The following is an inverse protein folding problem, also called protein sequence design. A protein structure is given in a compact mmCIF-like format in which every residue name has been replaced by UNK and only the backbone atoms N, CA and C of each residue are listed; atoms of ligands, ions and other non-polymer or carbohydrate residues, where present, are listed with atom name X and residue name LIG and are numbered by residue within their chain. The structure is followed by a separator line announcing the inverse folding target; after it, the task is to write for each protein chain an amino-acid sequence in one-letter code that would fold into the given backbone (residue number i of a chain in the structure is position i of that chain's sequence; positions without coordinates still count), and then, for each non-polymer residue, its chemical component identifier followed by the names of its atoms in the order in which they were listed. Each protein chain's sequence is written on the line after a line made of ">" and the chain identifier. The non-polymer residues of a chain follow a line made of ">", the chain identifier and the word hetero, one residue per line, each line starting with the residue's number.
data_IF_758412116425
#
_entry.id   IF_758412116425
#
_cell.length_a   1.000
_cell.length_b   1.000
_cell.length_c   1.000
_cell.angle_alpha   90.00
_cell.angle_beta   90.00
_cell.angle_gamma   90.00
#
_symmetry.space_group_name_H-M   'P 1'
#
loop_
_entity.id
_entity.type
_entity.pdbx_description
1 polymer ?
#
# COMPACT_ATOMS: atom_id res chain seq x y z
N UNK A 1 17.33 8.23 -13.36
CA UNK A 1 17.93 8.81 -11.91
C UNK A 1 18.41 7.81 -11.15
N UNK A 2 17.90 6.49 -10.90
CA UNK A 2 19.01 5.45 -10.38
C UNK A 2 20.80 5.24 -11.37
N UNK A 3 20.59 5.61 -12.46
CA UNK A 3 21.79 5.12 -13.04
C UNK A 3 22.65 6.58 -12.98
N UNK A 4 21.81 8.05 -13.23
CA UNK A 4 22.42 9.21 -12.94
C UNK A 4 23.24 8.81 -11.48
N UNK A 5 23.03 8.61 -10.39
CA UNK A 5 23.41 8.85 -9.01
C UNK A 5 24.54 7.00 -8.64
N UNK A 6 24.18 6.23 -9.90
CA UNK A 6 25.04 4.66 -9.50
C UNK A 6 26.49 4.90 -10.24
N UNK A 7 27.13 6.62 -10.29
CA UNK A 7 28.06 6.64 -11.22
C UNK A 7 28.10 7.05 -12.74
N UNK A 8 26.79 6.73 -13.42
CA UNK A 8 26.84 7.05 -14.71
C UNK A 8 26.42 8.61 -15.40
N UNK A 9 26.81 9.08 -14.05
CA UNK A 9 26.37 10.97 -14.42
C UNK A 9 26.70 11.44 -15.72
N UNK A 10 27.93 11.02 -15.37
CA UNK A 10 28.95 11.85 -16.73
C UNK A 10 28.30 11.40 -18.50
N UNK A 11 27.97 9.99 -18.36
CA UNK A 11 27.74 9.73 -19.83
C UNK A 11 25.84 10.15 -19.90
N UNK A 12 25.33 9.96 -18.85
CA UNK A 12 23.90 10.46 -18.87
C UNK A 12 23.82 12.29 -19.33
N UNK A 13 24.83 13.00 -18.23
CA UNK A 13 24.98 14.42 -18.68
C UNK A 13 25.20 14.77 -20.40
N UNK A 14 25.98 14.36 -20.81
CA UNK A 14 26.44 14.13 -21.88
C UNK A 14 25.20 13.86 -23.43
N UNK A 15 24.81 12.56 -22.96
CA UNK A 15 23.71 12.37 -23.92
C UNK A 15 22.67 13.63 -23.44
N UNK A 16 21.98 13.94 -22.23
CA UNK A 16 21.27 15.42 -22.20
C UNK A 16 21.38 16.34 -22.34
N UNK A 17 22.69 16.64 -22.62
CA UNK A 17 23.64 17.78 -23.53
C UNK A 17 23.66 17.91 -25.04
N UNK A 18 23.75 16.58 -25.57
CA UNK A 18 23.26 16.19 -27.21
C UNK A 18 22.09 16.64 -27.64
N UNK A 19 21.00 16.02 -26.75
CA UNK A 19 19.70 16.28 -26.94
C UNK A 19 19.34 17.24 -27.65
N UNK A 20 19.46 18.61 -26.51
CA UNK A 20 19.33 20.02 -25.78
C UNK A 20 19.96 20.57 -26.79
N UNK A 21 21.37 20.34 -27.63
CA UNK A 21 21.83 20.98 -28.57
C UNK A 21 21.08 20.24 -29.75
N UNK A 22 20.77 19.07 -30.51
CA UNK A 22 19.96 18.75 -31.07
C UNK A 22 18.24 19.56 -31.34
N UNK A 23 17.65 19.24 -30.19
CA UNK A 23 16.24 19.94 -30.82
C UNK A 23 16.17 21.89 -30.16
N UNK A 24 17.30 22.13 -29.73
CA UNK A 24 17.32 23.83 -29.62
C UNK A 24 18.00 24.59 -31.16
N UNK A 25 19.29 23.59 -31.66
CA UNK A 25 20.38 24.26 -32.69
C UNK A 25 21.28 24.82 -31.98
N UNK A 26 21.47 24.75 -31.02
CA UNK A 26 22.50 25.67 -30.12
C UNK A 26 23.80 24.76 -29.60
N UNK A 27 24.77 25.08 -29.72
CA UNK A 27 25.68 24.36 -29.16
C UNK A 27 26.21 25.37 -28.12
N UNK A 28 26.18 24.14 -26.96
CA UNK A 28 26.46 24.62 -25.45
C UNK A 28 27.79 24.61 -25.16
N UNK A 29 28.33 26.21 -24.56
CA UNK A 29 29.42 26.71 -24.41
C UNK A 29 29.72 25.85 -22.63
N UNK A 30 31.22 25.88 -22.57
CA UNK A 30 31.50 24.90 -21.38
C UNK A 30 31.28 25.73 -20.38
N UNK A 31 30.93 26.94 -20.19
CA UNK A 31 29.93 27.53 -19.04
C UNK A 31 28.85 26.72 -18.84
N UNK A 32 28.14 26.92 -20.04
CA UNK A 32 26.52 26.32 -19.59
C UNK A 32 26.36 25.28 -19.57
N UNK A 33 27.46 24.32 -20.07
CA UNK A 33 27.40 23.20 -19.56
C UNK A 33 27.31 22.86 -18.14
N UNK A 34 28.16 23.26 -17.57
CA UNK A 34 28.82 23.22 -16.17
C UNK A 34 27.41 23.70 -15.04
N UNK A 35 26.62 25.17 -15.43
CA UNK A 35 25.80 25.35 -14.98
C UNK A 35 24.67 24.38 -15.35
N UNK A 36 23.89 23.65 -16.07
CA UNK A 36 22.61 22.91 -16.88
C UNK A 36 23.55 21.65 -16.33
N UNK A 37 24.29 21.13 -15.81
CA UNK A 37 24.42 20.16 -14.71
C UNK A 37 24.72 20.44 -13.41
N UNK A 38 24.69 21.59 -12.88
CA UNK A 38 24.17 22.39 -11.71
C UNK A 38 22.85 21.41 -11.57
N UNK A 39 21.54 22.72 -12.27
CA UNK A 39 20.85 22.52 -12.40
C UNK A 39 20.26 21.39 -12.80
N UNK A 40 20.50 20.04 -13.30
CA UNK A 40 20.42 18.94 -13.48
C UNK A 40 19.97 18.28 -12.39
N UNK A 41 21.26 18.05 -11.81
CA UNK A 41 21.39 17.78 -10.54
C UNK A 41 20.53 17.97 -9.54
N UNK A 42 20.08 19.32 -9.46
CA UNK A 42 19.35 19.82 -8.21
C UNK A 42 17.79 19.20 -8.65
N UNK A 43 17.65 19.76 -9.94
CA UNK A 43 15.67 18.89 -10.64
C UNK A 43 16.03 17.57 -9.63
N UNK A 44 17.22 16.51 -10.32
CA UNK A 44 17.50 14.96 -10.06
C UNK A 44 17.14 15.02 -9.10
N UNK A 45 17.82 15.67 -7.66
CA UNK A 45 17.57 15.45 -6.51
C UNK A 45 15.82 15.95 -6.07
N UNK A 46 15.36 17.06 -6.58
CA UNK A 46 13.90 17.60 -6.58
C UNK A 46 13.18 16.57 -6.22
N UNK A 47 13.44 15.69 -7.39
CA UNK A 47 12.21 14.74 -8.15
C UNK A 47 12.24 13.46 -7.34
N UNK A 48 13.65 13.10 -7.07
CA UNK A 48 14.21 11.94 -6.70
C UNK A 48 13.92 11.49 -5.16
N UNK A 49 14.27 12.55 -4.84
CA UNK A 49 13.30 12.65 -3.10
C UNK A 49 11.93 12.42 -2.92
N UNK A 50 11.19 13.22 -3.36
CA UNK A 50 9.54 12.69 -3.12
C UNK A 50 8.91 11.76 -3.81
N UNK A 51 9.93 11.40 -4.93
CA UNK A 51 9.42 9.74 -5.66
C UNK A 51 10.07 8.86 -4.92
N UNK A 52 10.99 8.74 -3.83
CA UNK A 52 11.63 7.91 -3.29
C UNK A 52 10.65 7.82 -1.92
N UNK A 53 10.41 8.67 -1.10
CA UNK A 53 9.40 8.31 -0.05
C UNK A 53 8.21 8.10 -0.43
N UNK A 54 7.45 8.16 -1.96
CA UNK A 54 6.28 7.66 -2.57
C UNK A 54 6.54 6.12 -2.47
N UNK A 55 7.76 5.76 -2.90
CA UNK A 55 8.05 4.75 -3.21
C UNK A 55 8.11 3.65 -2.30
N UNK A 56 8.78 4.52 -0.79
CA UNK A 56 8.86 3.41 0.25
C UNK A 56 7.26 3.30 0.73
N UNK A 57 6.60 4.49 1.02
CA UNK A 57 5.41 4.48 1.71
C UNK A 57 4.63 3.34 0.85
N UNK A 58 4.68 3.15 -0.72
CA UNK A 58 4.05 2.26 -0.87
C UNK A 58 4.40 0.70 -1.11
N UNK A 59 5.54 0.46 -0.51
CA UNK A 59 6.01 -1.31 -0.59
C UNK A 59 6.08 -1.28 0.84
N UNK A 60 5.67 -0.34 1.99
CA UNK A 60 5.20 -0.81 3.05
C UNK A 60 3.73 -0.67 3.46
N UNK A 61 2.94 -0.07 2.67
CA UNK A 61 1.66 -0.13 2.46
C UNK A 61 1.24 -1.42 2.14
N UNK A 62 1.89 -2.22 0.88
CA UNK A 62 2.03 -3.37 -0.04
C UNK A 62 2.37 -4.39 0.91
N UNK A 63 3.28 -4.33 1.85
CA UNK A 63 3.52 -5.34 2.85
C UNK A 63 2.81 -5.42 4.02
N UNK A 64 2.15 -4.05 4.46
CA UNK A 64 0.61 -4.39 5.22
C UNK A 64 -0.15 -5.37 4.80
N UNK A 65 -0.77 -4.73 3.70
CA UNK A 65 -1.95 -5.44 2.68
C UNK A 65 -1.33 -6.53 3.03
N UNK A 66 -0.22 -7.77 2.36
CA UNK A 66 -0.36 -8.99 2.64
C UNK A 66 -0.32 -9.52 3.92
N UNK A 67 -0.11 -8.71 4.60
CA UNK A 67 0.15 -8.98 6.09
C UNK A 67 -1.25 -9.55 6.64
N UNK A 68 -2.17 -8.41 6.76
CA UNK A 68 -3.32 -8.24 6.63
C UNK A 68 -4.11 -9.47 5.82
N UNK A 69 -4.06 -9.67 4.69
CA UNK A 69 -4.92 -10.63 4.04
C UNK A 69 -4.65 -11.70 4.63
N UNK A 70 -3.44 -12.04 5.19
CA UNK A 70 -2.52 -13.48 5.58
C UNK A 70 -3.75 -13.71 7.08
N UNK A 71 -3.74 -12.52 7.82
CA UNK A 71 -4.52 -12.84 9.53
C UNK A 71 -5.88 -13.02 9.10
N UNK A 72 -6.57 -12.42 7.75
CA UNK A 72 -8.12 -12.89 7.46
C UNK A 72 -7.88 -14.09 7.23
N UNK A 73 -7.21 -14.60 6.63
CA UNK A 73 -7.40 -16.21 6.20
C UNK A 73 -7.19 -17.19 7.58
N UNK A 74 -6.64 -16.32 8.64
CA UNK A 74 -6.66 -17.57 9.69
C UNK A 74 -7.56 -17.10 10.77
N UNK A 75 -8.90 -16.31 10.59
CA UNK A 75 -9.88 -16.19 11.11
C UNK A 75 -11.27 -17.25 10.45
N UNK A 76 -11.19 -17.91 11.21
CA UNK A 76 -12.83 -18.87 10.60
C UNK A 76 -13.77 -18.00 10.62
N UNK A 77 -14.40 -18.24 9.53
CA UNK A 77 -15.91 -17.75 8.82
C UNK A 77 -16.70 -17.75 10.13
N UNK A 78 -17.38 -16.51 11.04
CA UNK A 78 -18.22 -16.55 11.92
C UNK A 78 -19.51 -17.58 10.96
N UNK A 79 -19.94 -17.93 12.01
CA UNK A 79 -21.29 -18.82 11.34
C UNK A 79 -22.44 -18.26 11.14
N UNK A 80 -22.63 -17.88 10.03
CA UNK A 80 -24.22 -17.30 9.39
C UNK A 80 -25.17 -17.74 10.25
N UNK A 81 -25.28 -18.89 11.01
CA UNK A 81 -26.04 -18.86 11.45
C UNK A 81 -26.73 -18.86 12.79
N UNK A 82 -26.96 -18.42 13.22
CA UNK A 82 -27.23 -18.81 15.01
C UNK A 82 -27.89 -19.76 15.27
N UNK A 83 -26.04 -20.89 15.69
CA UNK A 83 -26.16 -21.55 16.43
C UNK A 83 -27.10 -21.80 17.57
N UNK A 84 -28.12 -21.48 18.16
CA UNK A 84 -28.75 -21.48 19.47
C UNK A 84 -27.62 -22.51 19.95
N UNK A 85 -27.59 -22.35 21.68
CA UNK A 85 -26.85 -23.38 22.31
C UNK A 85 -28.08 -24.43 22.62
N UNK A 86 -27.82 -25.95 21.61
CA UNK A 86 -28.64 -27.20 22.33
C UNK A 86 -28.88 -27.04 23.23
N UNK A 87 -29.99 -26.61 23.98
CA UNK A 87 -30.57 -26.48 25.34
C UNK A 87 -30.40 -28.21 25.85
N UNK A 88 -29.69 -28.45 26.32
CA UNK A 88 -29.34 -29.91 27.17
C UNK A 88 -31.01 -30.13 27.59
N UNK A 89 -30.87 -31.40 26.73
CA UNK A 89 -32.71 -31.74 27.41
C UNK A 89 -32.21 -32.19 28.77
N UNK A 90 -33.44 -31.02 29.46
CA UNK A 90 -33.79 -31.16 30.83
C UNK A 90 -35.30 -32.00 30.98
N UNK A 91 -34.81 -32.89 31.09
CA UNK A 91 -36.10 -34.04 31.32
C UNK A 91 -36.89 -33.37 32.49
N UNK A 92 -36.70 -32.22 33.01
CA UNK A 92 -37.65 -31.65 34.42
C UNK A 92 -38.61 -30.68 33.33
N UNK A 93 -38.87 -30.56 32.13
CA UNK A 93 -39.51 -29.55 31.32
C UNK A 93 -39.93 -30.30 30.73
N UNK A 94 -40.18 -31.59 30.41
CA UNK A 94 -40.81 -32.94 29.78
C UNK A 94 -42.42 -32.41 29.70
N UNK A 95 -42.91 -32.69 30.98
CA UNK A 95 -44.33 -32.50 31.34
C UNK A 95 -44.82 -30.88 31.47
N UNK A 96 -45.73 -30.73 30.47
CA UNK A 96 -46.35 -28.76 30.57
C UNK A 96 -46.83 -29.19 31.81
N UNK A 97 -46.92 -27.88 32.97
CA UNK A 97 -47.33 -27.63 34.10
C UNK A 97 -48.81 -28.17 34.12
N UNK A 98 -49.45 -28.86 34.79
CA UNK A 98 -51.06 -28.99 34.61
C UNK A 98 -51.56 -27.79 35.07
N UNK A 99 -52.21 -26.81 34.43
CA UNK A 99 -52.70 -25.51 34.76
C UNK A 99 -53.72 -25.95 35.18
N UNK A 100 -54.08 -25.85 36.64
CA UNK A 100 -55.20 -26.20 37.73
C UNK A 100 -55.83 -24.75 37.75
N UNK A 101 -56.95 -24.52 36.94
CA UNK A 101 -57.58 -23.31 37.42
C UNK A 101 -58.49 -23.70 38.39
N UNK A 102 -58.55 -22.61 39.68
CA UNK A 102 -59.32 -23.12 40.64
C UNK A 102 -60.83 -22.28 39.63
N UNK A 103 -61.78 -23.56 40.27
CA UNK A 103 -63.08 -23.13 39.63
C UNK A 103 -63.74 -22.00 40.44
N UNK A 104 -63.88 -20.85 39.34
CA UNK A 104 -64.92 -20.22 39.80
C UNK A 104 -66.05 -20.47 39.55
N UNK A 105 -66.82 -21.23 40.62
CA UNK A 105 -68.15 -21.30 40.98
C UNK A 105 -68.72 -20.06 42.19
#
# INVERSE_FOLDING_TARGET
>A
MITYFAGSAQSVNNFLFRVYEYFFGETLTDADRVELKHELRYYGVGVFRPGHLVFIYNVITLWLTIKFKQSLNEFEPVPTEPTAPQLAHNPAYAEPPLKSYPNMA
#
